data_IF_414822809414
#
_entry.id   IF_414822809414
#
_cell.length_a   1.000
_cell.length_b   1.000
_cell.length_c   1.000
_cell.angle_alpha   90.00
_cell.angle_beta   90.00
_cell.angle_gamma   90.00
#
_symmetry.space_group_name_H-M   'P 1'
#
loop_
_entity.id
_entity.type
_entity.pdbx_description
1 polymer ?
#
# COMPACT_ATOMS: atom_id res chain seq x y z
N UNK A 1 5.29 11.36 -11.70
CA UNK A 1 5.91 12.40 -11.28
C UNK A 1 5.21 13.55 -11.81
N UNK A 2 4.30 13.24 -12.64
CA UNK A 2 3.97 14.49 -13.79
C UNK A 2 3.83 16.00 -12.53
N UNK A 3 2.06 15.39 -11.88
CA UNK A 3 1.72 16.19 -11.19
C UNK A 3 2.16 17.18 -10.21
N UNK A 4 3.22 16.74 -9.68
CA UNK A 4 4.02 17.18 -8.70
C UNK A 4 4.89 18.44 -9.14
N UNK A 5 5.02 18.47 -10.56
CA UNK A 5 6.50 19.46 -11.35
C UNK A 5 8.28 19.34 -10.67
N UNK A 6 8.34 17.80 -10.89
CA UNK A 6 9.37 17.69 -10.15
C UNK A 6 10.07 17.82 -8.58
N UNK A 7 8.94 18.66 -7.69
CA UNK A 7 9.17 18.29 -5.99
C UNK A 7 9.27 16.87 -5.97
N UNK A 8 10.16 16.80 -5.18
CA UNK A 8 10.29 15.51 -3.96
C UNK A 8 10.36 15.94 -2.39
N UNK A 9 9.09 15.92 -2.53
CA UNK A 9 8.62 16.01 -0.79
C UNK A 9 7.54 15.21 0.06
N UNK A 10 8.24 14.99 1.10
CA UNK A 10 6.81 14.27 1.96
C UNK A 10 5.79 15.24 2.43
N UNK A 11 4.45 14.46 2.69
CA UNK A 11 3.48 15.30 3.07
C UNK A 11 3.44 15.26 4.60
N UNK A 12 3.38 16.96 4.88
CA UNK A 12 3.07 17.19 6.39
C UNK A 12 2.45 16.60 7.09
N UNK A 13 2.51 16.30 8.62
CA UNK A 13 1.26 15.82 9.33
C UNK A 13 -0.05 16.68 9.27
N UNK A 14 0.55 18.02 9.40
CA UNK A 14 -0.45 19.42 8.98
C UNK A 14 -1.32 19.12 7.98
N UNK A 15 -0.73 18.94 6.58
CA UNK A 15 -1.82 18.84 5.26
C UNK A 15 -2.53 17.17 5.42
N UNK A 16 -2.02 16.30 5.99
CA UNK A 16 -2.58 14.68 6.48
C UNK A 16 -3.69 15.20 7.55
N UNK A 17 -3.75 15.91 8.65
CA UNK A 17 -4.83 16.48 9.50
C UNK A 17 -5.62 16.78 9.03
N UNK A 18 -5.40 18.23 8.33
CA UNK A 18 -6.76 18.56 7.48
C UNK A 18 -7.32 17.69 6.46
N UNK A 19 -6.25 16.97 5.61
CA UNK A 19 -7.06 16.29 5.08
C UNK A 19 -8.34 15.02 5.77
N UNK A 20 -7.83 14.53 6.36
CA UNK A 20 -9.02 13.41 7.51
C UNK A 20 -9.72 14.82 8.42
N UNK A 21 -9.68 15.88 8.81
CA UNK A 21 -10.94 16.92 9.15
C UNK A 21 -12.05 17.52 8.03
N UNK A 22 -10.97 17.71 6.71
CA UNK A 22 -11.97 17.19 6.05
C UNK A 22 -12.88 16.18 5.30
N UNK A 23 -12.41 15.06 5.41
CA UNK A 23 -13.32 14.11 5.35
C UNK A 23 -14.43 13.94 6.38
N UNK A 24 -13.88 13.79 7.71
CA UNK A 24 -15.07 14.20 8.41
C UNK A 24 -16.15 15.49 8.51
N UNK A 25 -15.70 16.31 7.92
CA UNK A 25 -16.38 17.53 7.70
C UNK A 25 -17.57 17.23 6.52
N UNK A 26 -17.32 16.52 5.65
CA UNK A 26 -18.06 16.49 4.35
C UNK A 26 -18.63 15.17 4.18
N UNK A 27 -18.28 14.34 5.38
CA UNK A 27 -18.88 12.76 5.48
C UNK A 27 -20.16 12.71 5.86
N UNK A 28 -20.80 13.97 6.20
CA UNK A 28 -22.39 13.86 6.79
C UNK A 28 -22.75 12.53 7.68
N UNK A 29 -23.37 11.48 7.33
CA UNK A 29 -23.91 10.88 8.45
C UNK A 29 -23.49 9.21 7.79
N UNK A 30 -22.35 9.52 6.76
CA UNK A 30 -21.70 8.21 6.77
C UNK A 30 -20.89 7.71 7.71
N UNK A 31 -20.86 7.07 8.54
CA UNK A 31 -19.90 6.69 9.81
C UNK A 31 -18.82 5.47 9.10
N UNK A 32 -18.56 4.73 7.99
CA UNK A 32 -17.46 4.01 7.79
C UNK A 32 -16.79 5.30 6.55
N UNK A 33 -15.84 5.66 6.59
CA UNK A 33 -14.63 6.86 5.98
C UNK A 33 -13.47 5.71 5.73
N UNK A 34 -13.16 5.73 4.08
CA UNK A 34 -11.45 4.52 4.00
C UNK A 34 -10.32 5.84 3.38
N UNK A 35 -9.27 5.44 3.95
CA UNK A 35 -8.14 6.44 3.76
C UNK A 35 -7.40 5.57 3.27
N UNK A 36 -6.44 5.33 2.14
CA UNK A 36 -5.79 4.94 1.46
C UNK A 36 -4.13 6.12 1.43
N UNK A 37 -3.08 5.41 2.14
CA UNK A 37 -1.85 5.76 2.08
C UNK A 37 -1.26 5.67 0.60
N UNK A 38 -1.37 6.22 -0.12
CA UNK A 38 -1.00 6.36 -1.25
C UNK A 38 0.08 7.45 -1.97
N UNK A 39 0.75 6.91 -2.73
CA UNK A 39 1.78 7.99 -3.49
C UNK A 39 2.75 7.66 -4.14
N UNK A 40 4.37 7.76 -3.42
CA UNK A 40 5.76 7.49 -4.07
C UNK A 40 5.87 6.07 -3.36
N UNK A 41 5.96 6.52 -2.06
CA UNK A 41 6.38 4.94 -1.52
C UNK A 41 6.00 5.29 0.29
N UNK A 42 4.55 5.03 1.05
CA UNK A 42 4.14 6.04 2.13
C UNK A 42 5.04 5.63 3.68
N UNK A 43 5.45 4.32 3.43
CA UNK A 43 6.63 3.97 3.61
C UNK A 43 7.86 4.75 4.53
N UNK A 44 8.14 5.71 3.40
CA UNK A 44 9.61 6.90 3.39
C UNK A 44 8.77 8.09 4.14
N UNK A 45 7.77 8.50 5.02
CA UNK A 45 7.15 8.91 5.49
C UNK A 45 6.06 8.18 6.69
N UNK A 46 6.64 7.14 6.74
CA UNK A 46 6.30 6.44 8.33
C UNK A 46 5.72 6.86 9.39
N UNK A 47 6.88 7.90 9.82
CA UNK A 47 6.41 8.42 11.19
C UNK A 47 5.05 9.36 10.98
N UNK A 48 4.93 9.53 9.70
CA UNK A 48 3.62 10.97 9.66
C UNK A 48 2.34 9.73 9.43
N UNK A 49 2.85 8.94 8.87
CA UNK A 49 1.19 7.86 8.68
C UNK A 49 1.14 7.53 9.65
N UNK A 50 1.84 6.95 10.53
CA UNK A 50 1.48 6.34 12.27
C UNK A 50 0.76 7.72 13.40
N UNK A 51 1.22 8.88 13.07
CA UNK A 51 0.72 10.16 13.64
C UNK A 51 -0.63 10.19 12.79
N UNK A 52 -1.27 10.29 11.74
CA UNK A 52 -2.37 10.18 11.16
C UNK A 52 -3.43 9.17 11.31
N UNK A 53 -2.99 7.66 11.48
CA UNK A 53 -3.58 6.95 11.68
C UNK A 53 -4.07 7.09 13.53
N UNK A 54 -3.25 7.36 13.99
CA UNK A 54 -3.59 7.90 15.92
C UNK A 54 -4.29 9.21 15.87
N UNK A 55 -4.23 9.98 14.64
CA UNK A 55 -5.08 10.98 14.46
C UNK A 55 -6.98 10.62 14.37
N UNK A 56 -6.53 9.97 13.42
CA UNK A 56 -8.02 9.13 12.61
C UNK A 56 -8.48 8.57 13.81
N UNK A 57 -7.60 7.93 14.80
CA UNK A 57 -8.65 7.20 15.67
C UNK A 57 -8.82 8.18 16.84
N UNK A 58 -8.45 9.21 17.15
CA UNK A 58 -9.42 10.34 18.01
C UNK A 58 -10.64 10.55 17.74
N UNK A 59 -10.75 11.02 16.18
CA UNK A 59 -11.68 11.63 15.48
C UNK A 59 -12.88 10.71 15.52
N UNK A 60 -12.45 9.25 15.39
CA UNK A 60 -13.43 7.95 15.56
C UNK A 60 -14.23 8.51 16.62
N UNK A 61 -13.44 8.82 17.85
CA UNK A 61 -14.40 8.82 19.24
C UNK A 61 -14.85 9.97 19.46
N UNK A 62 -14.87 11.39 18.50
CA UNK A 62 -15.28 12.22 18.58
C UNK A 62 -16.63 12.70 17.98
N UNK A 63 -16.69 11.88 16.91
CA UNK A 63 -17.76 11.59 15.45
C UNK A 63 -18.64 10.75 15.40
N UNK A 64 -18.35 9.57 15.90
CA UNK A 64 -18.96 8.68 15.90
C UNK A 64 -18.71 8.01 14.16
N UNK A 65 -17.19 7.88 13.82
CA UNK A 65 -16.71 7.39 12.82
C UNK A 65 -15.81 6.79 13.06
N UNK A 66 -15.66 5.71 11.92
CA UNK A 66 -15.00 4.34 11.69
C UNK A 66 -14.01 4.59 10.45
N UNK A 67 -12.49 5.37 10.54
CA UNK A 67 -12.00 4.45 9.95
C UNK A 67 -11.10 3.34 9.10
N UNK A 68 -11.32 3.20 7.59
CA UNK A 68 -10.89 2.33 7.32
C UNK A 68 -9.55 2.48 6.59
N UNK A 69 -8.19 2.04 7.36
CA UNK A 69 -7.11 2.68 6.41
C UNK A 69 -6.57 1.31 5.45
N UNK A 70 -6.02 1.97 4.48
CA UNK A 70 -5.32 1.26 3.73
C UNK A 70 -4.02 1.54 3.07
N UNK A 71 -3.13 0.57 3.27
CA UNK A 71 -1.68 1.52 2.69
C UNK A 71 -1.34 0.11 1.61
N UNK A 72 -0.87 1.05 0.85
CA UNK A 72 -0.07 0.70 -0.25
C UNK A 72 1.53 0.98 -0.56
N UNK A 73 2.09 -0.16 -0.51
CA UNK A 73 3.52 0.04 -0.56
C UNK A 73 4.06 -0.93 -1.89
N UNK A 74 5.49 -1.01 -1.92
CA UNK A 74 6.51 -1.03 -2.90
C UNK A 74 7.15 -2.36 -2.41
N UNK A 75 7.30 -2.61 -0.71
CA UNK A 75 7.51 -2.89 -0.04
C UNK A 75 8.96 -3.70 0.53
N UNK A 76 9.57 -2.71 -0.07
CA UNK A 76 11.37 -1.95 -0.07
C UNK A 76 12.01 -2.25 1.55
N UNK A 77 10.73 -0.98 2.39
CA UNK A 77 10.92 -0.72 3.54
C UNK A 77 10.01 -1.63 4.80
N UNK A 78 9.55 -2.46 4.13
CA UNK A 78 8.76 -3.09 4.81
C UNK A 78 9.20 -4.64 5.87
N UNK A 79 9.59 -4.00 7.00
CA UNK A 79 9.79 -5.07 8.21
C UNK A 79 9.07 -4.91 8.96
N UNK A 80 9.93 -6.43 9.95
CA UNK A 80 8.71 -6.50 11.26
C UNK A 80 7.84 -5.10 12.03
N UNK A 81 8.59 -4.35 12.01
CA UNK A 81 8.10 -3.26 12.96
C UNK A 81 6.74 -2.46 12.25
N UNK A 82 7.20 -2.37 11.03
CA UNK A 82 5.71 -2.16 9.83
C UNK A 82 4.45 -3.24 9.34
N UNK A 83 5.09 -4.92 9.49
CA UNK A 83 4.27 -5.53 9.57
C UNK A 83 3.60 -5.77 10.46
N UNK A 84 3.99 -5.20 12.04
CA UNK A 84 3.22 -5.24 13.50
C UNK A 84 2.29 -3.73 13.71
N UNK A 85 2.63 -3.25 13.45
CA UNK A 85 1.72 -2.10 12.80
C UNK A 85 0.56 -2.08 11.68
N UNK A 86 0.98 -2.68 10.77
CA UNK A 86 0.32 -2.89 9.91
C UNK A 86 -1.30 -3.83 10.00
N UNK A 87 -0.78 -5.06 10.77
CA UNK A 87 -1.75 -5.96 11.07
C UNK A 87 -2.35 -5.56 12.10
N UNK A 88 -2.24 -4.57 13.13
CA UNK A 88 -3.25 -3.78 14.05
C UNK A 88 -3.98 -2.83 13.44
N UNK A 89 -3.23 -1.77 12.92
CA UNK A 89 -4.00 -0.67 12.25
C UNK A 89 -4.78 -0.42 11.29
N UNK A 90 -4.07 -1.64 9.84
CA UNK A 90 -4.58 -1.06 8.50
C UNK A 90 -5.81 -2.44 8.34
N UNK A 91 -7.02 -1.82 7.65
CA UNK A 91 -8.16 -2.85 7.14
C UNK A 91 -7.68 -3.37 5.88
N UNK A 92 -6.76 -2.86 5.15
CA UNK A 92 -6.51 -3.38 3.81
C UNK A 92 -4.80 -2.88 3.64
N UNK A 93 -4.47 -3.69 2.80
CA UNK A 93 -2.64 -3.89 2.24
C UNK A 93 -2.93 -3.97 0.63
N UNK A 94 -2.09 -3.33 0.35
CA UNK A 94 -1.93 -3.15 -1.13
C UNK A 94 -0.58 -3.22 -1.28
N UNK A 95 -0.14 -4.77 -1.94
CA UNK A 95 1.24 -5.00 -2.61
C UNK A 95 1.83 -4.88 -3.52
N UNK A 96 2.59 -3.83 -4.02
CA UNK A 96 2.85 -3.48 -5.36
C UNK A 96 3.45 -5.12 -5.87
N UNK A 97 3.22 -5.68 -6.87
CA UNK A 97 4.58 -6.68 -7.49
C UNK A 97 3.52 -6.87 -8.95
N UNK A 98 4.77 -6.44 -10.22
CA UNK A 98 4.32 -6.58 -11.33
C UNK A 98 3.41 -7.87 -12.15
N UNK A 99 4.37 -9.05 -11.97
CA UNK A 99 4.39 -10.31 -12.20
C UNK A 99 5.62 -11.15 -11.53
N UNK A 100 5.82 -12.03 -12.52
CA UNK A 100 7.00 -13.32 -12.65
C UNK A 100 8.36 -12.00 -12.64
N UNK A 101 9.78 -12.87 -11.72
CA UNK A 101 10.70 -11.75 -11.65
C UNK A 101 11.37 -10.93 -12.68
N UNK A 102 11.04 -11.62 -13.74
CA UNK A 102 11.87 -10.37 -15.22
C UNK A 102 10.90 -9.46 -15.36
N UNK A 103 9.34 -9.69 -14.98
CA UNK A 103 8.69 -8.51 -15.48
C UNK A 103 8.58 -7.81 -14.42
N UNK A 104 8.36 -8.35 -12.98
CA UNK A 104 8.18 -6.85 -11.99
C UNK A 104 10.24 -6.59 -12.18
N UNK A 105 11.33 -6.94 -12.17
CA UNK A 105 12.29 -6.41 -11.60
C UNK A 105 12.46 -5.10 -13.46
N UNK A 106 11.73 -5.37 -14.41
CA UNK A 106 11.97 -4.40 -15.40
C UNK A 106 10.68 -3.62 -14.99
N UNK A 107 9.97 -3.65 -14.30
CA UNK A 107 9.08 -2.98 -14.37
C UNK A 107 9.03 -1.45 -12.90
N UNK A 108 9.76 -2.46 -11.93
CA UNK A 108 10.14 -1.90 -10.77
C UNK A 108 12.14 -2.17 -10.24
N UNK A 109 12.71 -1.91 -11.26
CA UNK A 109 14.38 -1.81 -10.73
C UNK A 109 15.05 -0.59 -9.95
N UNK A 110 15.67 -1.11 -8.89
CA UNK A 110 16.25 -0.27 -8.04
C UNK A 110 17.00 1.12 -8.92
N UNK A 111 17.72 1.93 -8.27
CA UNK A 111 18.26 3.45 -9.14
C UNK A 111 19.38 2.46 -9.28
N UNK A 112 19.93 1.44 -9.30
CA UNK A 112 21.29 0.76 -9.64
C UNK A 112 21.04 -0.53 -10.49
N UNK A 113 20.07 -0.12 -10.99
CA UNK A 113 19.22 -1.31 -11.70
C UNK A 113 19.08 -2.67 -11.60
N UNK A 114 19.61 -2.85 -10.38
CA UNK A 114 19.31 -4.74 -9.93
C UNK A 114 17.34 -4.75 -9.36
N UNK A 115 17.18 -5.55 -9.88
CA UNK A 115 15.86 -6.06 -9.31
C UNK A 115 15.53 -5.90 -8.02
N UNK A 116 14.17 -5.54 -7.82
CA UNK A 116 13.58 -5.66 -6.81
C UNK A 116 12.47 -6.99 -5.88
N UNK A 117 12.66 -7.79 -6.70
CA UNK A 117 11.92 -9.07 -6.69
C UNK A 117 12.45 -9.99 -5.91
N UNK A 118 13.54 -10.32 -5.51
CA UNK A 118 14.21 -11.36 -4.74
C UNK A 118 14.08 -10.62 -3.12
N UNK A 119 13.86 -9.38 -3.44
CA UNK A 119 14.11 -8.53 -2.04
C UNK A 119 12.65 -8.73 -1.27
N UNK A 120 11.23 -8.24 -2.00
CA UNK A 120 10.06 -7.78 -1.85
C UNK A 120 8.84 -9.24 -2.00
N UNK A 121 9.38 -10.24 -2.84
CA UNK A 121 8.44 -11.35 -2.07
C UNK A 121 8.45 -11.64 -1.08
N UNK A 122 9.72 -12.56 -0.06
CA UNK A 122 9.77 -13.38 1.07
C UNK A 122 8.95 -12.19 1.69
N UNK A 123 9.22 -10.84 2.48
CA UNK A 123 7.89 -10.03 2.54
C UNK A 123 6.52 -10.27 2.60
N UNK A 124 6.38 -10.02 1.01
CA UNK A 124 4.51 -10.28 1.15
C UNK A 124 3.90 -11.63 1.50
N UNK A 125 5.29 -12.22 1.18
CA UNK A 125 4.45 -14.12 1.61
C UNK A 125 4.32 -13.61 3.12
N UNK A 126 5.53 -13.57 3.90
CA UNK A 126 4.91 -13.28 5.46
C UNK A 126 4.30 -12.13 5.76
N UNK A 127 4.00 -11.48 4.96
CA UNK A 127 2.74 -10.49 5.76
C UNK A 127 1.36 -11.31 5.51
N UNK A 128 1.40 -11.51 4.26
CA UNK A 128 -0.03 -12.28 3.95
C UNK A 128 -0.30 -13.43 4.79
N UNK A 129 0.81 -14.31 4.97
CA UNK A 129 0.52 -15.58 5.69
C UNK A 129 0.49 -15.04 7.33
N UNK A 130 0.73 -13.67 8.08
CA UNK A 130 0.75 -13.04 9.04
C UNK A 130 -0.57 -12.73 8.72
N UNK A 131 -1.54 -12.14 7.61
CA UNK A 131 -2.73 -12.26 7.95
C UNK A 131 -3.59 -12.80 7.52
N UNK A 132 -3.36 -14.43 7.46
CA UNK A 132 -4.27 -15.45 7.26
C UNK A 132 -4.73 -15.15 5.74
N UNK A 133 -4.03 -15.14 4.62
CA UNK A 133 -4.71 -14.44 3.38
C UNK A 133 -5.57 -13.85 2.98
N UNK A 134 -6.35 -12.66 4.31
CA UNK A 134 -7.25 -11.52 4.13
C UNK A 134 -6.88 -10.37 4.15
N UNK A 135 -7.55 -9.64 3.92
CA UNK A 135 -7.17 -8.09 3.53
C UNK A 135 -5.62 -7.55 3.36
N UNK A 136 -5.79 -8.09 2.19
CA UNK A 136 -4.74 -7.52 1.06
C UNK A 136 -4.82 -8.03 -0.10
N UNK A 137 -4.07 -7.40 -0.98
CA UNK A 137 -3.98 -7.84 -2.72
C UNK A 137 -2.64 -7.61 -3.16
N UNK A 138 -2.14 -8.53 -3.73
CA UNK A 138 -1.07 -8.02 -4.22
C UNK A 138 -1.54 -7.51 -5.79
N UNK A 139 -0.88 -6.72 -5.98
CA UNK A 139 -1.39 -5.50 -7.44
C UNK A 139 -0.60 -5.63 -8.23
N UNK A 140 -0.63 -5.88 -9.29
CA UNK A 140 0.17 -6.36 -10.76
C UNK A 140 -0.62 -5.00 -11.28
N UNK A 141 0.42 -4.53 -12.68
CA UNK A 141 -0.17 -4.24 -13.59
C UNK A 141 0.98 -4.18 -14.69
N UNK A 142 -0.33 -5.07 -15.92
CA UNK A 142 -0.24 -5.01 -16.92
C UNK A 142 -0.19 -3.82 -18.09
N UNK A 143 1.19 -4.29 -18.85
CA UNK A 143 0.89 -3.32 -19.83
C UNK A 143 1.39 -3.90 -21.35
N UNK A 144 1.70 -3.12 -22.32
CA UNK A 144 1.83 -3.90 -23.75
C UNK A 144 3.36 -4.48 -23.57
N UNK A 145 3.97 -4.47 -22.52
CA UNK A 145 5.41 -5.58 -22.14
C UNK A 145 5.38 -6.34 -21.83
N UNK A 146 4.04 -6.79 -20.93
CA UNK A 146 3.87 -8.09 -20.39
C UNK A 146 2.26 -8.35 -20.58
N UNK A 147 1.56 -8.96 -22.30
CA UNK A 147 0.26 -9.01 -22.38
C UNK A 147 0.31 -10.28 -22.23
N UNK A 148 0.85 -11.10 -21.69
CA UNK A 148 1.11 -12.41 -21.25
C UNK A 148 0.78 -12.60 -19.65
N UNK A 149 0.22 -11.49 -19.43
CA UNK A 149 -0.23 -11.05 -17.53
C UNK A 149 -1.02 -12.44 -17.13
N UNK A 150 -1.37 -13.52 -17.53
CA UNK A 150 -2.27 -14.67 -17.36
C UNK A 150 -1.40 -15.80 -16.45
N UNK A 151 0.58 -15.45 -17.12
CA UNK A 151 1.26 -16.07 -16.98
C UNK A 151 1.52 -15.35 -15.50
N UNK A 152 1.18 -13.93 -15.25
CA UNK A 152 2.06 -13.47 -13.45
C UNK A 152 0.88 -13.78 -12.62
N UNK A 153 -0.58 -14.01 -12.98
CA UNK A 153 -1.38 -14.59 -12.30
C UNK A 153 -1.36 -15.88 -11.87
N UNK A 154 -0.85 -16.72 -12.54
CA UNK A 154 -0.18 -18.01 -12.20
C UNK A 154 0.85 -18.31 -11.41
N UNK A 155 1.65 -16.99 -11.57
CA UNK A 155 2.74 -17.16 -10.92
C UNK A 155 2.68 -16.81 -9.34
N UNK A 156 1.79 -15.60 -9.41
CA UNK A 156 0.99 -15.19 -7.83
C UNK A 156 0.61 -16.61 -7.10
N UNK A 157 -0.30 -17.19 -7.47
CA UNK A 157 -1.19 -18.14 -7.05
C UNK A 157 0.16 -19.03 -6.95
N UNK A 158 1.20 -19.83 -7.35
CA UNK A 158 2.10 -20.19 -7.09
C UNK A 158 3.15 -19.78 -5.85
N UNK A 159 3.14 -18.63 -6.01
CA UNK A 159 3.68 -17.73 -4.48
C UNK A 159 2.97 -18.61 -3.43
N UNK A 160 1.82 -18.23 -3.67
CA UNK A 160 0.46 -19.04 -2.32
C UNK A 160 0.16 -17.69 -1.93
N UNK A 161 -0.07 -16.87 -2.90
CA UNK A 161 -0.92 -15.40 -2.96
C UNK A 161 -2.34 -15.50 -3.02
N UNK A 162 -3.56 -15.22 -2.34
CA UNK A 162 -5.29 -15.91 -2.39
C UNK A 162 -5.70 -14.50 -2.77
N UNK A 163 -5.39 -13.32 -2.63
CA UNK A 163 -5.84 -11.96 -3.32
C UNK A 163 -4.85 -11.30 -4.00
N UNK A 164 -5.60 -11.14 -5.47
CA UNK A 164 -4.69 -10.49 -6.22
C UNK A 164 -5.74 -9.78 -7.37
N UNK A 165 -5.02 -8.81 -7.64
CA UNK A 165 -4.94 -7.87 -8.85
C UNK A 165 -4.53 -7.10 -9.67
N UNK A 166 -4.91 -7.12 -10.98
CA UNK A 166 -4.22 -7.05 -12.05
C UNK A 166 -5.58 -5.75 -12.56
N UNK A 167 -4.01 -4.44 -13.03
CA UNK A 167 -4.85 -3.71 -13.96
C UNK A 167 -3.81 -3.16 -14.46
N UNK A 168 -4.89 -2.54 -15.70
CA UNK A 168 -3.73 -1.52 -17.11
C UNK A 168 -3.07 -0.57 -16.55
#
# INVERSE_FOLDING_TARGET
EGEYHGRRALMSYEVGKKALDFLVANSGSRRNLEVDFFGGEPLMNWKVVKELVAYGRELEKQYDKHFRFTLTTNGVLLNEEVQEFVNREMDNVVLSLDGRKEVNDRMRPFRNGKGSYDLIVPKFQKLAESRNQQKYYIRGTFTRNNLDFSKDVEHFADLGFEQVSIEP
#
